data_IF_530762191539
#
_entry.id   IF_530762191539
#
_cell.length_a   1.000
_cell.length_b   1.000
_cell.length_c   1.000
_cell.angle_alpha   90.00
_cell.angle_beta   90.00
_cell.angle_gamma   90.00
#
_symmetry.space_group_name_H-M   'P 1'
#
loop_
_entity.id
_entity.type
_entity.pdbx_description
1 polymer ?
#
# COMPACT_ATOMS: atom_id res chain seq x y z
N UNK A 1 -36.39 -3.98 -25.65
CA UNK A 1 -37.23 -3.95 -24.63
C UNK A 1 -36.41 -5.25 -23.71
N UNK A 2 -35.29 -5.20 -23.29
CA UNK A 2 -34.84 -6.60 -22.67
C UNK A 2 -35.08 -6.69 -21.34
N UNK A 3 -35.88 -7.95 -20.78
CA UNK A 3 -36.75 -8.13 -20.10
C UNK A 3 -35.50 -8.09 -18.93
N UNK A 4 -35.58 -7.56 -17.67
CA UNK A 4 -35.12 -7.57 -16.45
C UNK A 4 -35.99 -8.32 -15.52
N UNK A 5 -36.01 -9.65 -15.68
CA UNK A 5 -36.81 -10.47 -14.81
C UNK A 5 -37.06 -9.69 -13.35
N UNK A 6 -37.90 -9.57 -13.08
CA UNK A 6 -38.47 -8.43 -11.48
C UNK A 6 -38.15 -9.45 -10.62
N UNK A 7 -38.15 -10.60 -10.22
CA UNK A 7 -38.01 -11.77 -9.27
C UNK A 7 -36.42 -12.33 -9.56
N UNK A 8 -35.39 -11.72 -10.15
CA UNK A 8 -33.77 -11.68 -9.63
C UNK A 8 -34.19 -11.75 -8.16
N UNK A 9 -34.55 -12.79 -7.06
CA UNK A 9 -34.15 -12.27 -6.18
C UNK A 9 -32.19 -12.00 -5.79
N UNK A 10 -31.67 -11.13 -5.53
CA UNK A 10 -30.45 -11.20 -5.30
C UNK A 10 -30.10 -12.07 -3.94
N UNK A 11 -29.93 -13.22 -4.13
CA UNK A 11 -29.66 -14.30 -2.54
C UNK A 11 -28.33 -13.38 -1.92
N UNK A 12 -28.94 -12.60 -1.05
CA UNK A 12 -27.80 -11.62 -0.54
C UNK A 12 -27.54 -13.28 0.64
N UNK A 13 -26.46 -13.74 0.48
CA UNK A 13 -25.49 -14.61 1.52
C UNK A 13 -25.07 -14.27 2.15
N UNK A 14 -25.41 -13.67 3.59
CA UNK A 14 -25.03 -13.20 4.72
C UNK A 14 -23.48 -13.61 5.21
N UNK A 15 -23.48 -14.81 4.84
CA UNK A 15 -21.95 -15.60 5.24
C UNK A 15 -20.88 -15.29 3.92
N UNK A 16 -21.09 -14.60 2.73
CA UNK A 16 -20.56 -14.71 1.75
C UNK A 16 -19.49 -13.12 2.24
N UNK A 17 -18.49 -13.47 2.66
CA UNK A 17 -17.42 -12.46 3.30
C UNK A 17 -16.50 -12.28 2.18
N UNK A 18 -17.10 -11.38 1.62
CA UNK A 18 -16.01 -10.27 0.49
C UNK A 18 -14.96 -10.14 1.07
N UNK A 19 -14.22 -10.96 0.37
CA UNK A 19 -12.57 -11.32 0.52
C UNK A 19 -11.60 -10.02 -0.09
N UNK A 20 -12.33 -9.24 -0.88
CA UNK A 20 -11.50 -8.54 -1.96
C UNK A 20 -10.62 -7.14 -0.89
N UNK A 21 -9.85 -6.41 -1.63
CA UNK A 21 -9.03 -5.45 -0.85
C UNK A 21 -9.82 -4.53 -0.60
N UNK A 22 -10.39 -3.89 0.40
CA UNK A 22 -11.53 -2.96 0.81
C UNK A 22 -11.06 -1.33 -0.04
N UNK A 23 -12.34 -1.17 0.17
CA UNK A 23 -11.87 0.27 -1.09
C UNK A 23 -11.13 1.40 -0.57
N UNK A 24 -10.82 1.44 0.66
CA UNK A 24 -10.11 2.20 1.58
C UNK A 24 -8.77 1.58 1.07
N UNK A 25 -8.02 0.44 1.17
CA UNK A 25 -6.69 -0.27 0.68
C UNK A 25 -6.99 0.46 -1.32
N UNK A 26 -7.43 0.40 -2.04
CA UNK A 26 -7.46 0.72 -3.19
C UNK A 26 -7.08 1.94 -2.91
N UNK A 27 -7.83 2.63 -2.50
CA UNK A 27 -7.29 3.93 -2.13
C UNK A 27 -6.03 4.62 -2.15
N UNK A 28 -5.74 3.84 -0.97
CA UNK A 28 -3.94 3.91 -0.48
C UNK A 28 -3.11 3.48 -1.31
N UNK A 29 -3.64 2.57 -2.46
CA UNK A 29 -2.50 1.97 -3.35
C UNK A 29 -2.20 3.00 -4.45
N UNK A 30 -3.21 3.49 -4.98
CA UNK A 30 -3.54 4.27 -6.20
C UNK A 30 -2.61 5.85 -5.74
N UNK A 31 -3.23 6.33 -4.49
CA UNK A 31 -2.20 7.38 -3.79
C UNK A 31 -0.50 7.35 -3.52
N UNK A 32 -0.25 5.80 -3.17
CA UNK A 32 1.21 5.10 -3.33
C UNK A 32 1.75 5.53 -4.50
N UNK A 33 0.80 4.76 -6.00
CA UNK A 33 2.06 5.35 -7.15
C UNK A 33 1.81 6.31 -7.18
N UNK A 34 0.75 7.22 -6.77
CA UNK A 34 0.82 8.56 -7.70
C UNK A 34 2.14 9.27 -6.78
N UNK A 35 2.38 9.15 -5.75
CA UNK A 35 3.31 9.94 -4.84
C UNK A 35 4.94 9.23 -5.02
N UNK A 36 5.13 7.94 -5.55
CA UNK A 36 6.00 7.89 -6.28
C UNK A 36 6.30 8.56 -7.65
N UNK A 37 5.31 8.84 -8.25
CA UNK A 37 5.16 9.77 -9.47
C UNK A 37 5.42 11.24 -9.67
N UNK A 38 5.15 11.25 -8.64
CA UNK A 38 5.80 13.07 -8.22
C UNK A 38 7.54 12.89 -7.23
N UNK A 39 7.61 11.68 -6.77
CA UNK A 39 9.22 11.61 -6.26
C UNK A 39 10.10 11.86 -7.65
N UNK A 40 9.81 11.25 -8.18
CA UNK A 40 10.60 11.20 -9.87
C UNK A 40 10.84 12.45 -10.11
N UNK A 41 9.70 12.85 -10.29
CA UNK A 41 9.79 14.04 -10.92
C UNK A 41 11.09 15.33 -10.04
N UNK A 42 11.16 14.96 -9.00
CA UNK A 42 11.53 16.21 -7.81
C UNK A 42 13.08 15.51 -7.90
N UNK A 43 13.40 14.30 -8.38
CA UNK A 43 15.04 13.73 -8.18
C UNK A 43 15.57 14.11 -8.96
N UNK A 44 17.03 14.54 -8.54
CA UNK A 44 18.13 14.99 -8.94
C UNK A 44 18.68 14.35 -9.88
N UNK A 45 19.08 14.94 -11.03
CA UNK A 45 18.80 14.68 -13.02
C UNK A 45 20.17 13.40 -12.72
N UNK A 46 21.00 13.73 -12.10
CA UNK A 46 22.02 12.51 -12.27
C UNK A 46 21.13 11.00 -11.65
N UNK A 47 20.60 11.14 -10.69
CA UNK A 47 19.84 9.89 -10.15
C UNK A 47 18.45 9.78 -10.69
N UNK A 48 17.76 10.45 -11.30
CA UNK A 48 16.55 9.93 -12.32
C UNK A 48 17.38 9.42 -13.68
N UNK A 49 18.93 9.81 -13.93
CA UNK A 49 19.24 9.11 -15.13
C UNK A 49 19.75 7.58 -14.71
N UNK A 50 20.06 7.40 -13.61
CA UNK A 50 20.23 5.82 -13.32
C UNK A 50 19.28 4.83 -13.25
N UNK A 51 17.88 5.63 -12.81
CA UNK A 51 16.78 4.41 -12.71
C UNK A 51 15.90 3.83 -14.05
N UNK A 52 15.85 3.16 -14.17
CA UNK A 52 15.28 1.91 -15.32
C UNK A 52 13.61 2.91 -15.49
N UNK A 53 13.76 3.00 -16.28
CA UNK A 53 12.05 3.34 -16.06
C UNK A 53 11.36 2.74 -17.64
N UNK A 54 10.50 2.66 -18.25
CA UNK A 54 9.52 2.22 -19.47
C UNK A 54 10.02 3.91 -19.79
N UNK A 55 9.93 3.29 -21.72
CA UNK A 55 10.69 4.88 -22.43
C UNK A 55 9.77 6.32 -22.39
N UNK A 56 8.23 5.58 -21.91
CA UNK A 56 6.74 6.26 -21.71
C UNK A 56 6.55 7.22 -20.97
N UNK A 57 7.09 6.14 -19.05
CA UNK A 57 7.13 7.03 -18.04
C UNK A 57 8.30 8.14 -18.07
N UNK A 58 9.75 7.68 -18.92
CA UNK A 58 10.79 8.48 -18.86
C UNK A 58 10.22 9.75 -19.19
N UNK A 59 10.20 9.80 -20.55
CA UNK A 59 9.52 10.70 -21.24
C UNK A 59 8.35 12.11 -20.32
N UNK A 60 7.10 11.44 -19.82
CA UNK A 60 6.30 12.12 -19.41
C UNK A 60 6.97 12.69 -18.00
N UNK A 61 8.31 12.24 -17.11
CA UNK A 61 8.87 12.64 -16.40
C UNK A 61 9.27 13.52 -16.71
N UNK A 62 10.77 13.69 -17.55
CA UNK A 62 11.13 14.49 -18.36
C UNK A 62 10.94 15.72 -18.79
N UNK A 63 9.47 15.98 -19.30
CA UNK A 63 8.85 16.86 -19.45
C UNK A 63 7.93 17.56 -18.45
N UNK A 64 7.64 17.36 -17.53
CA UNK A 64 7.08 17.60 -16.08
C UNK A 64 8.15 17.99 -15.44
N UNK A 65 9.59 18.31 -15.66
CA UNK A 65 10.42 18.60 -15.01
C UNK A 65 10.48 20.21 -15.83
N UNK A 66 10.22 19.97 -16.83
CA UNK A 66 10.10 21.67 -17.76
C UNK A 66 9.18 22.26 -17.80
N UNK A 67 8.03 22.24 -17.13
CA UNK A 67 6.63 22.40 -17.13
C UNK A 67 6.61 23.67 -15.80
N UNK A 68 6.70 24.80 -16.39
CA UNK A 68 6.77 26.21 -15.24
C UNK A 68 5.25 26.34 -15.07
N UNK A 69 4.35 26.26 -15.71
CA UNK A 69 2.91 26.41 -15.00
C UNK A 69 2.18 25.71 -14.25
N UNK A 70 1.65 26.22 -13.10
CA UNK A 70 1.04 25.08 -12.55
C UNK A 70 -0.08 24.06 -12.71
N UNK A 71 -1.20 25.14 -13.68
CA UNK A 71 -2.35 24.10 -14.03
C UNK A 71 -1.64 23.01 -15.32
N UNK A 72 -1.02 23.59 -16.03
CA UNK A 72 -0.25 22.00 -16.79
C UNK A 72 0.53 21.06 -15.97
N UNK A 73 1.77 21.57 -14.76
CA UNK A 73 2.16 20.61 -14.09
C UNK A 73 1.55 19.94 -13.05
N UNK A 74 0.39 20.32 -12.52
CA UNK A 74 -0.52 19.29 -12.19
C UNK A 74 -1.16 18.26 -13.09
N UNK A 75 -1.78 18.76 -14.37
CA UNK A 75 -2.73 17.65 -15.03
C UNK A 75 -0.81 16.62 -15.63
N UNK A 76 -0.19 17.12 -15.68
CA UNK A 76 1.38 16.27 -16.06
C UNK A 76 1.56 15.03 -15.49
N UNK A 77 1.58 15.73 -14.10
CA UNK A 77 1.70 14.34 -12.22
C UNK A 77 0.58 13.55 -12.33
N UNK A 78 -0.65 14.29 -12.80
CA UNK A 78 -1.68 12.97 -12.72
C UNK A 78 -1.45 11.88 -14.21
N UNK A 79 -1.15 12.18 -15.09
CA UNK A 79 -0.79 11.79 -16.51
C UNK A 79 0.08 10.70 -15.82
N UNK A 80 1.44 11.04 -15.10
CA UNK A 80 1.89 10.31 -14.58
C UNK A 80 1.73 9.32 -13.70
N UNK A 81 1.09 9.89 -12.85
CA UNK A 81 0.06 8.61 -11.81
C UNK A 81 -0.43 7.83 -12.62
N UNK A 82 -1.43 8.28 -13.62
CA UNK A 82 -1.57 7.28 -14.71
C UNK A 82 -0.92 6.23 -15.45
N UNK A 83 0.55 6.42 -15.81
CA UNK A 83 1.26 5.55 -16.39
C UNK A 83 1.86 4.60 -15.40
N UNK A 84 2.24 4.93 -13.76
CA UNK A 84 2.54 4.69 -12.82
C UNK A 84 1.64 2.97 -12.60
N UNK A 85 0.34 2.75 -12.75
CA UNK A 85 -0.59 1.90 -12.41
C UNK A 85 0.07 0.96 -13.89
N UNK A 86 0.44 1.30 -14.62
CA UNK A 86 0.44 0.43 -15.87
C UNK A 86 2.15 -0.69 -15.95
N UNK A 87 3.07 -0.20 -14.84
CA UNK A 87 4.11 -0.68 -14.53
C UNK A 87 4.73 -1.05 -13.38
N UNK A 88 5.19 -2.02 -12.89
CA UNK A 88 5.68 -2.80 -11.58
C UNK A 88 6.57 -1.54 -11.03
N UNK A 89 5.89 -0.99 -9.65
CA UNK A 89 6.84 0.01 -8.93
C UNK A 89 7.53 -0.71 -7.85
N UNK A 90 7.48 -1.80 -7.96
CA UNK A 90 9.10 -2.29 -6.95
C UNK A 90 10.28 -2.28 -7.23
N UNK A 91 10.59 -2.38 -8.58
CA UNK A 91 12.20 -1.99 -8.89
C UNK A 91 12.65 -0.26 -8.60
N UNK A 92 11.45 0.59 -9.26
CA UNK A 92 11.61 1.91 -9.11
C UNK A 92 11.75 2.22 -7.54
N UNK A 93 10.78 1.87 -6.42
CA UNK A 93 10.93 1.91 -5.47
C UNK A 93 12.50 1.44 -4.91
N UNK A 94 12.66 -0.13 -5.09
CA UNK A 94 13.93 0.14 -4.04
C UNK A 94 15.17 0.70 -4.92
N UNK A 95 15.44 1.42 -6.01
CA UNK A 95 15.92 2.13 -6.33
C UNK A 95 16.70 3.39 -5.73
N UNK A 96 15.04 3.72 -5.60
CA UNK A 96 14.71 5.65 -4.83
C UNK A 96 15.73 4.91 -2.94
N UNK A 97 15.17 4.00 -2.89
CA UNK A 97 15.44 3.47 -1.11
C UNK A 97 17.11 3.59 -1.03
N UNK A 98 18.03 2.88 -2.19
CA UNK A 98 19.05 3.03 -2.23
C UNK A 98 19.80 4.33 -2.35
N UNK A 99 19.20 5.11 -3.00
CA UNK A 99 19.24 6.86 -3.09
C UNK A 99 19.39 7.43 -1.70
N UNK A 100 17.81 7.22 -0.99
CA UNK A 100 17.57 7.80 0.13
C UNK A 100 18.81 7.11 0.85
N UNK A 101 19.37 5.93 1.37
CA UNK A 101 20.36 5.71 2.22
C UNK A 101 19.47 4.66 2.93
N UNK A 102 18.22 4.58 2.62
CA UNK A 102 16.94 3.30 2.93
C UNK A 102 17.59 2.31 3.06
N UNK A 103 17.99 1.23 4.03
CA UNK A 103 18.66 -0.16 3.52
C UNK A 103 17.80 -0.72 3.03
N UNK A 104 17.30 -1.57 1.61
CA UNK A 104 17.09 -2.26 1.48
C UNK A 104 15.84 -3.10 2.42
N UNK A 105 16.85 -3.63 3.05
CA UNK A 105 16.63 -4.79 3.88
C UNK A 105 15.50 -3.30 5.52
N UNK A 106 15.65 -2.39 5.62
CA UNK A 106 14.71 -1.66 6.54
C UNK A 106 13.40 -1.31 5.95
N UNK A 107 13.80 -0.91 4.68
CA UNK A 107 12.63 -0.64 3.84
C UNK A 107 11.17 -1.88 3.25
N UNK A 108 12.34 -3.17 3.26
CA UNK A 108 11.56 -4.83 3.42
C UNK A 108 10.81 -4.72 4.23
N UNK A 109 11.35 -4.39 5.69
CA UNK A 109 10.92 -4.47 7.08
C UNK A 109 10.37 -3.66 7.52
N UNK A 110 9.91 -2.33 6.91
CA UNK A 110 8.84 -1.80 6.78
C UNK A 110 7.51 -2.47 6.25
N UNK A 111 7.79 -2.51 4.71
CA UNK A 111 6.47 -2.56 4.52
C UNK A 111 6.27 -4.77 4.65
N UNK A 112 7.23 -5.21 5.15
CA UNK A 112 6.86 -6.47 5.57
C UNK A 112 6.06 -6.54 6.70
N UNK A 113 6.36 -5.49 7.48
CA UNK A 113 5.25 -5.13 8.60
C UNK A 113 3.68 -4.36 8.18
N UNK A 114 3.85 -3.70 7.40
CA UNK A 114 2.20 -3.46 6.66
C UNK A 114 1.97 -4.26 6.67
N UNK A 115 2.52 -5.51 5.28
CA UNK A 115 1.51 -6.64 5.26
C UNK A 115 0.96 -7.39 6.03
N UNK A 116 2.05 -7.71 7.22
CA UNK A 116 1.54 -8.30 8.18
C UNK A 116 0.65 -8.06 9.01
N UNK A 117 0.37 -6.34 9.47
CA UNK A 117 -0.69 -5.88 10.15
C UNK A 117 -1.70 -6.03 9.67
N UNK A 118 -2.12 -5.69 8.03
CA UNK A 118 -2.87 -5.18 7.34
C UNK A 118 -3.60 -7.14 7.36
N UNK A 119 -2.84 -8.31 7.44
CA UNK A 119 -3.12 -9.36 7.20
C UNK A 119 -3.43 -9.69 8.18
N UNK A 120 -3.04 -9.79 8.99
CA UNK A 120 -3.36 -9.88 10.78
C UNK A 120 -5.45 -9.80 11.02
N UNK A 121 -5.24 -8.16 10.55
CA UNK A 121 -6.85 -7.54 10.53
C UNK A 121 -7.36 -8.22 9.68
N UNK A 122 -7.77 -8.99 8.42
CA UNK A 122 -8.01 -9.50 7.40
C UNK A 122 -8.35 -10.74 7.74
N UNK A 123 -7.48 -11.70 8.04
CA UNK A 123 -7.71 -13.10 8.24
C UNK A 123 -7.54 -13.23 9.48
N UNK A 124 -8.15 -14.29 10.33
CA UNK A 124 -7.89 -14.86 11.59
C UNK A 124 -6.89 -15.90 11.65
N UNK A 125 -6.90 -16.52 10.77
CA UNK A 125 -5.55 -17.55 10.70
C UNK A 125 -4.21 -17.17 10.15
N UNK A 126 -4.01 -15.89 9.68
CA UNK A 126 -2.65 -15.25 9.46
C UNK A 126 -1.84 -15.16 10.88
N UNK A 127 -2.68 -15.10 12.36
CA UNK A 127 -2.22 -14.92 13.39
C UNK A 127 -1.09 -15.83 13.42
N UNK A 128 -1.81 -17.22 13.31
CA UNK A 128 -1.87 -18.51 13.70
C UNK A 128 -0.26 -18.68 13.03
N UNK A 129 -0.14 -18.47 11.35
CA UNK A 129 1.27 -18.82 10.87
C UNK A 129 1.83 -17.47 11.57
N UNK A 130 2.26 -16.41 11.82
CA UNK A 130 2.59 -15.31 12.72
C UNK A 130 3.58 -15.46 13.47
N UNK A 131 2.20 -16.31 14.63
CA UNK A 131 3.11 -17.00 15.68
C UNK A 131 3.86 -18.32 15.58
N UNK A 132 3.74 -18.62 14.10
CA UNK A 132 4.60 -19.80 14.04
C UNK A 132 5.96 -19.28 13.62
N UNK A 133 6.07 -18.23 12.93
CA UNK A 133 7.37 -17.28 12.79
C UNK A 133 8.14 -17.12 13.73
N UNK A 134 7.47 -16.99 14.69
CA UNK A 134 7.33 -15.92 15.88
C UNK A 134 6.89 -15.94 17.19
N UNK A 135 7.73 -17.18 17.70
CA UNK A 135 7.13 -17.68 18.92
C UNK A 135 6.76 -17.36 20.25
N UNK A 136 7.87 -15.79 20.05
CA UNK A 136 8.42 -15.36 21.24
C UNK A 136 7.06 -14.02 21.30
N UNK A 137 6.54 -14.06 20.69
CA UNK A 137 5.21 -13.06 20.32
C UNK A 137 4.51 -13.42 21.07
N UNK A 138 3.62 -12.34 21.45
CA UNK A 138 2.49 -12.30 22.83
C UNK A 138 1.26 -12.41 21.92
N UNK A 139 0.70 -13.68 21.99
CA UNK A 139 -0.57 -14.02 21.36
C UNK A 139 -1.33 -13.61 22.09
N UNK A 140 -1.87 -13.42 23.21
CA UNK A 140 -3.03 -12.62 24.03
C UNK A 140 -3.24 -11.31 23.71
N UNK A 141 -2.00 -10.70 23.82
CA UNK A 141 -1.53 -9.22 23.31
C UNK A 141 -2.09 -8.98 21.97
N UNK A 142 -1.60 -9.31 20.97
CA UNK A 142 -1.93 -9.46 19.58
C UNK A 142 -3.71 -9.64 19.13
N UNK A 143 -4.04 -10.66 19.35
CA UNK A 143 -5.66 -10.65 19.74
C UNK A 143 -6.45 -9.47 20.06
N UNK A 144 -5.91 -9.16 21.26
CA UNK A 144 -6.59 -7.83 21.39
C UNK A 144 -6.77 -6.77 20.45
N UNK A 145 -5.28 -6.66 20.14
CA UNK A 145 -4.70 -5.42 19.00
C UNK A 145 -5.94 -5.40 17.82
N UNK A 146 -5.75 -6.59 17.69
CA UNK A 146 -6.57 -7.32 16.31
C UNK A 146 -7.97 -6.82 16.11
N UNK A 147 -8.24 -7.52 17.51
CA UNK A 147 -10.30 -7.33 17.71
C UNK A 147 -10.41 -5.75 17.59
N UNK A 148 -9.51 -4.92 18.26
CA UNK A 148 -9.57 -3.85 18.86
C UNK A 148 -9.47 -2.92 17.42
N UNK A 149 -8.82 -3.18 16.75
CA UNK A 149 -8.24 -2.31 15.04
C UNK A 149 -9.69 -2.92 14.46
N UNK A 150 -10.28 -3.45 14.02
CA UNK A 150 -11.55 -4.21 13.75
C UNK A 150 -12.71 -3.15 14.06
N UNK A 151 -12.92 -3.48 15.39
CA UNK A 151 -14.02 -2.16 15.98
C UNK A 151 -13.65 -1.06 15.63
N UNK A 152 -12.69 -0.43 15.57
CA UNK A 152 -11.87 1.21 15.68
C UNK A 152 -12.65 1.38 13.90
N UNK A 153 -12.07 0.69 13.41
CA UNK A 153 -12.60 0.83 11.64
C UNK A 153 -14.09 0.45 11.47
N UNK A 154 -15.02 -0.88 12.17
CA UNK A 154 -16.59 -0.31 11.74
C UNK A 154 -17.09 0.76 12.56
N UNK A 155 -16.24 1.24 13.74
CA UNK A 155 -16.93 2.67 14.79
C UNK A 155 -16.07 3.63 14.18
N UNK A 156 -15.82 3.87 12.70
CA UNK A 156 -15.03 4.75 12.02
C UNK A 156 -14.33 5.68 13.46
N UNK A 157 -13.66 5.14 14.35
CA UNK A 157 -12.62 5.79 15.14
C UNK A 157 -11.62 5.70 15.00
N UNK A 158 -10.62 6.40 15.63
CA UNK A 158 -9.16 6.88 15.29
C UNK A 158 -8.25 5.70 15.29
N UNK A 159 -7.23 4.87 14.66
CA UNK A 159 -6.60 3.78 14.17
C UNK A 159 -5.73 3.43 15.14
N UNK A 160 -5.97 3.64 16.50
CA UNK A 160 -4.54 3.23 17.43
C UNK A 160 -4.34 1.86 17.38
N UNK A 161 -4.92 1.13 17.76
CA UNK A 161 -4.59 -0.20 17.44
C UNK A 161 -4.20 -0.89 16.19
N UNK A 162 -4.65 -0.08 15.26
CA UNK A 162 -3.68 -0.55 13.85
C UNK A 162 -2.89 0.27 13.66
N UNK A 163 -1.98 1.43 14.34
CA UNK A 163 -0.99 1.93 14.36
C UNK A 163 0.34 1.27 15.40
N UNK A 164 -0.82 0.39 16.62
CA UNK A 164 0.17 -0.30 17.64
C UNK A 164 0.73 -1.68 16.63
N UNK A 165 -0.48 -2.19 16.53
CA UNK A 165 -0.23 -3.59 15.67
C UNK A 165 1.05 -3.17 14.70
N UNK A 166 0.95 -2.53 13.71
CA UNK A 166 2.44 -2.43 13.28
C UNK A 166 3.67 -2.06 13.39
N UNK A 167 3.72 -1.30 15.19
CA UNK A 167 4.94 -0.90 16.15
C UNK A 167 5.56 -2.65 16.20
N UNK A 168 4.57 -3.71 17.08
CA UNK A 168 4.70 -4.73 17.65
C UNK A 168 5.28 -5.68 16.58
N UNK A 169 4.76 -5.99 14.99
CA UNK A 169 4.89 -6.54 14.34
C UNK A 169 6.51 -5.96 14.04
N UNK A 170 6.52 -4.93 13.70
CA UNK A 170 8.49 -4.53 13.58
C UNK A 170 9.01 -4.84 14.49
N UNK A 171 8.73 -4.54 15.91
CA UNK A 171 9.74 -5.07 17.11
C UNK A 171 10.07 -6.15 17.03
N UNK A 172 8.84 -6.81 16.44
CA UNK A 172 9.30 -8.13 16.23
C UNK A 172 10.22 -9.06 14.76
N UNK A 173 10.03 -7.95 13.89
CA UNK A 173 10.85 -8.80 12.70
C UNK A 173 12.15 -8.19 12.70
N UNK A 174 12.30 -6.59 14.02
CA UNK A 174 14.04 -6.87 14.24
C UNK A 174 14.63 -7.26 15.15
N UNK A 175 13.94 -8.18 15.96
CA UNK A 175 14.79 -8.99 16.88
C UNK A 175 14.46 -10.31 16.26
N UNK A 176 14.33 -10.94 15.42
CA UNK A 176 14.20 -12.09 14.21
C UNK A 176 15.74 -12.05 13.12
#
# INVERSE_FOLDING_TARGET
MRLIDPDAELEFDPDEVYSGPSKSQQKRDVEALQELGETLVKLPAAQFKRIDLPENLRIAVADCRKITQNGALRRQKQYIGKLMRGVDPAPIQAQLDVFNGVSVAENAKLHQSERWRDKLIADNDALTQFLSAHPDADATHLRQLIRNARDEAAHNKPPKAFREIFRVVRELLDKA
#
